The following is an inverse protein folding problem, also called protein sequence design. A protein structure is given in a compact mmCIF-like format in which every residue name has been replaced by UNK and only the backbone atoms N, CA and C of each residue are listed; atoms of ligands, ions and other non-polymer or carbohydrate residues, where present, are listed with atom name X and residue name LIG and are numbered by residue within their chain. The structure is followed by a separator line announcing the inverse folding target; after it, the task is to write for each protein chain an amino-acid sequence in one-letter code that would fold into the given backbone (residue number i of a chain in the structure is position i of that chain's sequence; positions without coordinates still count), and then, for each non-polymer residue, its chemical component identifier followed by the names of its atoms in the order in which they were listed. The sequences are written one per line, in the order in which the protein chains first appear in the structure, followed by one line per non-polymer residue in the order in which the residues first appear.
data_IF_270198302200
#
_entry.id   IF_270198302200
#
_cell.length_a   1.000
_cell.length_b   1.000
_cell.length_c   1.000
_cell.angle_alpha   90.00
_cell.angle_beta   90.00
_cell.angle_gamma   90.00
#
_symmetry.space_group_name_H-M   'P 1'
#
loop_
_entity.id
_entity.type
_entity.pdbx_description
1 polymer ?
#
# COMPACT_ATOMS: atom_id res chain seq x y z
N UNK A 1 -42.68 -7.48 -39.49
CA UNK A 1 -43.19 -6.86 -37.96
C UNK A 1 -41.64 -6.32 -37.82
N UNK A 2 -40.95 -5.17 -37.67
CA UNK A 2 -39.96 -4.63 -37.46
C UNK A 2 -39.54 -4.31 -35.32
N UNK A 3 -38.62 -4.88 -34.87
CA UNK A 3 -38.33 -4.36 -33.48
C UNK A 3 -37.44 -4.06 -33.68
N UNK A 4 -37.01 -2.60 -33.05
CA UNK A 4 -36.04 -1.40 -32.60
C UNK A 4 -35.32 -2.06 -31.94
N UNK A 5 -33.97 -2.21 -31.73
CA UNK A 5 -32.92 -2.54 -30.87
C UNK A 5 -32.33 -0.82 -30.85
N UNK A 6 -33.03 -0.56 -29.42
CA UNK A 6 -32.09 0.77 -28.96
C UNK A 6 -30.73 0.64 -28.81
N UNK A 7 -29.56 0.90 -28.87
CA UNK A 7 -28.19 0.66 -28.73
C UNK A 7 -27.96 2.08 -27.46
N UNK A 8 -27.49 1.60 -26.15
CA UNK A 8 -27.22 2.91 -25.36
C UNK A 8 -26.14 2.75 -25.35
N UNK A 9 -25.30 3.95 -26.24
CA UNK A 9 -23.80 4.25 -26.19
C UNK A 9 -23.36 4.84 -25.05
N UNK A 10 -22.57 4.22 -24.37
CA UNK A 10 -21.71 4.98 -23.27
C UNK A 10 -20.42 5.12 -23.96
N UNK A 11 -19.74 6.07 -24.48
CA UNK A 11 -18.18 6.92 -24.91
C UNK A 11 -17.81 7.16 -23.52
N UNK A 12 -16.39 6.50 -23.27
CA UNK A 12 -15.35 6.97 -22.09
C UNK A 12 -14.89 8.06 -23.11
N UNK A 13 -15.15 9.54 -21.97
CA UNK A 13 -14.35 10.47 -22.61
C UNK A 13 -13.04 10.54 -21.64
N UNK A 14 -12.20 10.37 -22.79
CA UNK A 14 -10.51 10.41 -22.58
C UNK A 14 -10.05 11.59 -23.18
N UNK A 15 -9.58 12.62 -22.32
CA UNK A 15 -9.07 13.85 -23.01
C UNK A 15 -7.41 13.70 -23.07
N UNK A 16 -7.04 13.57 -24.09
CA UNK A 16 -5.78 12.96 -24.06
C UNK A 16 -4.96 14.71 -24.21
N UNK A 17 -4.10 15.08 -23.39
CA UNK A 17 -3.43 16.15 -23.47
C UNK A 17 -2.46 16.52 -24.24
N UNK A 18 -2.26 16.80 -25.45
CA UNK A 18 -1.28 17.00 -26.51
C UNK A 18 -0.13 17.48 -26.14
N UNK A 19 1.21 17.40 -26.10
CA UNK A 19 2.03 17.77 -25.58
C UNK A 19 3.07 17.63 -26.87
N UNK A 20 3.17 19.05 -27.75
CA UNK A 20 4.13 18.87 -28.66
C UNK A 20 5.66 18.88 -28.05
N UNK A 21 6.74 18.82 -28.75
CA UNK A 21 8.26 18.60 -28.79
C UNK A 21 8.61 19.26 -29.04
N UNK A 22 8.94 21.11 -28.39
CA UNK A 22 9.66 22.02 -29.03
C UNK A 22 11.51 21.86 -28.86
N UNK A 23 11.57 22.07 -30.47
CA UNK A 23 13.53 21.61 -30.24
C UNK A 23 14.11 23.04 -30.53
N UNK A 24 14.93 22.95 -29.50
CA UNK A 24 16.99 23.38 -29.62
C UNK A 24 16.70 25.10 -29.26
N UNK A 25 17.31 24.96 -28.09
CA UNK A 25 18.55 26.38 -27.71
C UNK A 25 19.28 25.97 -26.57
N UNK A 26 20.51 25.78 -26.76
CA UNK A 26 21.48 25.77 -25.81
C UNK A 26 21.49 27.20 -24.97
N UNK A 27 22.05 27.00 -23.66
CA UNK A 27 21.87 27.98 -22.52
C UNK A 27 22.50 26.73 -21.49
N UNK A 28 23.66 28.11 -21.44
CA UNK A 28 24.82 27.24 -20.40
C UNK A 28 23.61 27.11 -18.71
N UNK A 29 24.74 26.16 -18.30
CA UNK A 29 23.97 26.19 -16.55
C UNK A 29 24.28 27.07 -15.58
N UNK A 30 23.38 28.26 -15.29
CA UNK A 30 23.73 29.07 -14.32
C UNK A 30 22.30 30.52 -14.24
N UNK A 31 21.37 29.50 -13.79
CA UNK A 31 20.41 30.31 -12.72
C UNK A 31 18.30 29.25 -12.60
N UNK A 32 19.31 28.57 -11.81
CA UNK A 32 18.18 28.30 -11.11
C UNK A 32 16.86 29.20 -10.35
N UNK A 33 16.03 28.63 -11.79
CA UNK A 33 14.43 29.17 -11.52
C UNK A 33 14.26 29.06 -9.93
N UNK A 34 13.54 29.66 -8.85
CA UNK A 34 12.92 28.85 -7.58
C UNK A 34 11.86 28.69 -7.96
N UNK A 35 11.57 27.29 -7.14
CA UNK A 35 10.77 26.70 -7.31
C UNK A 35 8.92 27.18 -7.39
N UNK A 36 7.65 26.93 -7.46
CA UNK A 36 6.52 27.44 -7.81
C UNK A 36 5.85 27.64 -6.15
N UNK A 37 6.69 26.47 -5.39
CA UNK A 37 6.32 26.79 -4.27
C UNK A 37 6.87 27.91 -3.35
N UNK A 38 7.66 28.75 -4.25
CA UNK A 38 8.01 29.69 -3.07
C UNK A 38 7.19 31.05 -3.59
N UNK A 39 6.35 30.56 -4.88
CA UNK A 39 5.86 32.11 -4.54
C UNK A 39 4.24 31.96 -3.54
N UNK A 40 3.99 30.83 -3.50
CA UNK A 40 2.90 30.52 -3.16
C UNK A 40 2.50 31.28 -1.27
N UNK A 41 4.03 31.02 -0.94
CA UNK A 41 4.57 31.75 0.27
C UNK A 41 4.35 33.11 0.34
N UNK A 42 4.33 33.90 -0.90
CA UNK A 42 4.50 35.32 -0.80
C UNK A 42 3.41 35.90 -0.68
N UNK A 43 2.08 35.61 -0.87
CA UNK A 43 1.00 36.08 -0.74
C UNK A 43 0.20 36.48 0.48
N UNK A 44 1.01 35.36 1.66
CA UNK A 44 0.13 35.72 2.90
C UNK A 44 0.64 37.00 3.43
N UNK A 45 -0.32 37.73 3.70
CA UNK A 45 0.37 39.13 4.85
C UNK A 45 1.18 38.77 6.13
N UNK A 46 2.36 39.19 6.33
CA UNK A 46 2.77 38.34 7.26
C UNK A 46 2.31 39.61 8.53
N UNK A 47 1.79 38.80 9.16
CA UNK A 47 0.83 39.25 10.24
C UNK A 47 2.17 39.26 11.41
N UNK A 48 2.75 40.62 12.10
CA UNK A 48 3.72 41.36 12.11
C UNK A 48 2.84 41.14 14.11
N UNK A 49 3.40 39.60 14.10
CA UNK A 49 2.85 39.79 15.81
C UNK A 49 3.58 40.56 16.45
N UNK A 50 3.18 42.04 16.65
CA UNK A 50 3.26 42.56 17.85
C UNK A 50 3.52 41.86 19.10
N UNK A 51 5.16 41.83 19.65
CA UNK A 51 5.47 41.01 21.03
C UNK A 51 4.39 42.04 22.22
N UNK A 52 3.46 41.52 22.27
CA UNK A 52 2.89 42.08 23.81
C UNK A 52 3.23 41.00 24.40
N UNK A 53 4.35 40.99 25.04
CA UNK A 53 4.85 40.22 26.23
C UNK A 53 3.60 40.36 27.60
N UNK A 54 2.96 41.28 27.40
CA UNK A 54 1.97 41.43 28.89
C UNK A 54 0.67 39.75 28.63
N UNK A 55 0.54 39.28 27.86
CA UNK A 55 -0.57 38.38 27.89
C UNK A 55 -0.45 36.86 28.75
N UNK A 56 0.84 37.09 29.05
CA UNK A 56 1.29 36.18 30.15
C UNK A 56 0.99 36.32 31.43
N UNK A 57 0.46 37.42 32.19
CA UNK A 57 -0.08 37.81 33.51
C UNK A 57 -1.07 37.29 33.55
N UNK A 58 -2.00 36.45 32.90
CA UNK A 58 -2.53 35.61 33.10
C UNK A 58 -3.00 35.02 35.17
N UNK A 59 -3.15 34.77 36.16
CA UNK A 59 -3.09 33.87 37.11
C UNK A 59 -2.97 32.57 36.98
N UNK A 60 -2.74 32.02 37.64
CA UNK A 60 -2.31 30.31 37.76
C UNK A 60 -3.83 29.66 37.70
N UNK A 61 -5.02 30.54 38.37
CA UNK A 61 -6.52 30.27 37.94
C UNK A 61 -6.85 30.51 36.24
N UNK A 62 -6.57 31.31 35.34
CA UNK A 62 -7.15 31.53 34.27
C UNK A 62 -5.80 30.20 33.25
N UNK A 63 -4.71 29.75 33.50
CA UNK A 63 -4.23 29.03 32.80
C UNK A 63 -4.99 27.61 33.24
N UNK A 64 -4.90 27.43 34.18
CA UNK A 64 -6.04 26.11 34.62
C UNK A 64 -7.28 26.06 33.83
N UNK A 65 -8.41 26.59 33.75
CA UNK A 65 -9.52 27.26 33.23
C UNK A 65 -9.12 26.84 31.79
N UNK A 66 -8.11 27.23 30.85
CA UNK A 66 -8.03 27.03 29.80
C UNK A 66 -7.08 25.63 29.49
N UNK A 67 -6.41 25.30 30.49
CA UNK A 67 -5.90 23.61 29.95
C UNK A 67 -7.38 22.63 30.27
N UNK A 68 -8.00 23.31 31.19
CA UNK A 68 -9.11 22.38 31.34
C UNK A 68 -9.81 22.37 30.11
N UNK A 69 -10.41 23.57 29.20
CA UNK A 69 -10.96 23.83 28.82
C UNK A 69 -10.75 22.70 27.40
N UNK A 70 -9.18 22.85 26.84
CA UNK A 70 -8.55 22.22 26.03
C UNK A 70 -8.77 20.61 26.16
N UNK A 71 -8.78 19.80 27.68
CA UNK A 71 -8.86 18.82 27.91
C UNK A 71 -10.25 18.36 27.85
N UNK A 72 -11.43 19.14 28.06
CA UNK A 72 -12.69 19.22 27.60
C UNK A 72 -12.90 19.05 25.81
N UNK A 73 -12.41 19.97 25.36
CA UNK A 73 -12.49 20.03 23.67
C UNK A 73 -11.43 18.58 23.06
N UNK A 74 -10.89 18.18 23.53
CA UNK A 74 -9.79 17.16 23.66
C UNK A 74 -10.49 15.81 23.71
N UNK A 75 -11.09 15.50 25.00
CA UNK A 75 -12.12 14.68 25.55
C UNK A 75 -13.23 14.27 24.87
N UNK A 76 -14.08 15.70 24.67
CA UNK A 76 -15.17 15.63 23.96
C UNK A 76 -15.07 15.12 22.37
N UNK A 77 -14.09 15.30 21.75
CA UNK A 77 -13.63 15.45 20.53
C UNK A 77 -13.41 13.55 20.44
N UNK A 78 -12.84 12.61 21.41
CA UNK A 78 -12.78 11.31 22.03
C UNK A 78 -13.83 10.47 21.55
N UNK A 79 -15.00 10.86 22.01
CA UNK A 79 -15.85 10.72 22.29
C UNK A 79 -17.24 10.44 21.18
N UNK A 80 -16.73 11.39 19.93
CA UNK A 80 -17.46 11.51 18.66
C UNK A 80 -16.65 10.70 17.60
N UNK A 81 -15.74 10.10 18.24
CA UNK A 81 -14.75 8.88 17.22
C UNK A 81 -15.48 7.40 17.98
N UNK A 82 -16.67 7.38 18.13
CA UNK A 82 -17.14 6.04 17.87
C UNK A 82 -16.82 5.11 16.96
N UNK A 83 -16.34 4.09 16.99
CA UNK A 83 -16.08 3.08 16.24
C UNK A 83 -16.68 2.53 15.38
N UNK A 84 -17.53 2.48 14.47
CA UNK A 84 -18.14 2.56 13.70
C UNK A 84 -18.06 0.75 12.73
N UNK A 85 -18.50 -0.36 13.15
CA UNK A 85 -18.22 -1.46 12.29
C UNK A 85 -18.46 -0.87 11.07
N UNK A 86 -18.01 -1.78 9.89
CA UNK A 86 -18.34 -1.01 8.58
C UNK A 86 -19.93 -1.91 8.33
N UNK A 87 -20.52 -1.08 7.40
CA UNK A 87 -22.11 -1.77 7.01
C UNK A 87 -21.65 -2.34 6.14
N UNK A 88 -23.01 -3.30 5.92
CA UNK A 88 -23.20 -4.16 5.24
C UNK A 88 -23.03 -3.72 3.79
N UNK A 89 -23.61 -2.19 3.31
CA UNK A 89 -23.11 -1.65 2.41
C UNK A 89 -21.43 -1.46 1.73
N UNK A 90 -20.91 -1.14 2.90
CA UNK A 90 -19.44 -1.01 2.89
C UNK A 90 -18.62 -2.08 2.42
N UNK A 91 -19.21 -3.45 2.74
CA UNK A 91 -18.57 -4.57 2.65
C UNK A 91 -19.24 -5.16 1.14
N UNK A 92 -20.43 -4.98 0.37
CA UNK A 92 -20.55 -5.52 -0.18
C UNK A 92 -19.93 -4.48 -1.32
N UNK A 93 -19.69 -3.01 -1.46
CA UNK A 93 -18.66 -2.30 -2.08
C UNK A 93 -17.27 -2.58 -2.36
N UNK A 94 -16.70 -2.83 -0.91
CA UNK A 94 -15.91 -4.07 -1.10
C UNK A 94 -15.16 -5.13 -1.64
N UNK A 95 -16.38 -6.17 -1.09
CA UNK A 95 -16.87 -7.41 -2.34
C UNK A 95 -16.92 -7.15 -3.80
N UNK A 96 -17.80 -6.37 -4.45
CA UNK A 96 -17.91 -5.91 -6.02
C UNK A 96 -16.66 -5.50 -6.47
N UNK A 97 -15.77 -4.24 -5.63
CA UNK A 97 -13.91 -3.82 -6.01
C UNK A 97 -13.36 -5.31 -6.31
N UNK A 98 -12.98 -5.93 -5.28
CA UNK A 98 -12.32 -7.05 -5.26
C UNK A 98 -13.07 -8.44 -6.29
N UNK A 99 -13.96 -8.59 -6.68
CA UNK A 99 -14.50 -8.99 -8.04
C UNK A 99 -14.12 -8.77 -9.21
N UNK A 100 -13.58 -7.66 -9.27
CA UNK A 100 -13.37 -6.54 -10.19
C UNK A 100 -12.06 -6.54 -10.20
N UNK A 101 -11.31 -6.87 -9.41
CA UNK A 101 -10.02 -6.86 -9.36
C UNK A 101 -9.70 -8.54 -9.91
N UNK A 102 -9.67 -9.57 -9.20
CA UNK A 102 -10.18 -10.46 -9.64
C UNK A 102 -10.45 -11.05 -11.15
N UNK A 103 -11.81 -10.61 -11.69
CA UNK A 103 -11.89 -10.71 -12.94
C UNK A 103 -11.28 -10.36 -13.97
N UNK A 104 -10.18 -9.16 -13.32
CA UNK A 104 -9.34 -8.60 -14.40
C UNK A 104 -8.01 -9.68 -14.19
N UNK A 105 -7.59 -9.81 -12.85
CA UNK A 105 -6.25 -10.95 -12.58
C UNK A 105 -6.33 -12.26 -14.16
N UNK A 106 -7.77 -12.68 -13.93
CA UNK A 106 -8.70 -14.32 -14.43
C UNK A 106 -8.00 -13.60 -15.99
N UNK A 107 -8.47 -12.18 -16.53
CA UNK A 107 -9.05 -11.96 -18.11
C UNK A 107 -7.30 -11.82 -17.85
N UNK A 108 -6.32 -11.00 -17.75
CA UNK A 108 -5.25 -11.36 -17.68
C UNK A 108 -3.92 -12.77 -17.89
N UNK A 109 -4.87 -13.54 -16.88
CA UNK A 109 -4.38 -14.97 -16.94
C UNK A 109 -4.43 -15.99 -18.32
N UNK A 110 -5.75 -15.54 -18.51
CA UNK A 110 -5.95 -15.98 -20.09
C UNK A 110 -5.23 -15.19 -21.12
N UNK A 111 -4.74 -14.53 -20.85
CA UNK A 111 -4.11 -13.81 -22.24
C UNK A 111 -4.63 -12.83 -22.66
N UNK A 112 -5.52 -12.09 -22.10
CA UNK A 112 -6.55 -11.38 -22.49
C UNK A 112 -5.74 -9.40 -22.13
N UNK A 113 -4.96 -8.86 -22.98
CA UNK A 113 -3.84 -8.19 -21.98
C UNK A 113 -2.44 -8.76 -22.24
N UNK A 114 -1.68 -7.81 -21.26
CA UNK A 114 -0.35 -7.89 -20.40
C UNK A 114 -0.46 -8.29 -19.39
N UNK A 115 0.19 -9.54 -19.11
CA UNK A 115 -0.13 -9.80 -17.60
C UNK A 115 0.42 -9.00 -16.06
N UNK A 116 1.55 -8.50 -16.66
CA UNK A 116 1.80 -7.51 -15.61
C UNK A 116 1.33 -6.21 -16.03
N UNK A 117 0.86 -5.15 -15.41
CA UNK A 117 0.43 -3.59 -15.47
C UNK A 117 1.85 -3.30 -15.80
N UNK A 118 2.95 -3.24 -15.37
CA UNK A 118 3.89 -2.34 -16.08
C UNK A 118 4.69 -2.73 -17.74
N UNK A 119 3.64 -4.04 -17.83
CA UNK A 119 4.05 -4.88 -19.50
C UNK A 119 3.16 -3.66 -20.00
N UNK A 120 1.79 -2.95 -19.82
CA UNK A 120 1.15 -2.04 -20.18
C UNK A 120 1.56 -0.73 -20.53
N UNK A 121 2.90 -0.56 -20.00
CA UNK A 121 4.19 0.91 -20.45
C UNK A 121 5.62 0.31 -20.60
N UNK A 122 6.04 0.40 -21.82
CA UNK A 122 7.34 -0.75 -22.31
C UNK A 122 8.27 0.43 -21.56
N UNK A 123 8.20 1.97 -21.18
CA UNK A 123 9.16 2.20 -20.96
C UNK A 123 9.34 1.76 -18.91
N UNK A 124 8.06 1.61 -18.56
CA UNK A 124 8.16 1.25 -16.96
C UNK A 124 8.83 -0.73 -16.72
N UNK A 125 8.89 -1.42 -17.58
CA UNK A 125 9.75 -2.06 -17.77
C UNK A 125 11.15 -2.20 -18.19
N UNK A 126 11.39 -1.13 -18.97
CA UNK A 126 12.80 -0.38 -18.60
C UNK A 126 13.39 0.40 -17.62
N UNK A 127 12.50 0.36 -17.10
CA UNK A 127 13.30 1.21 -15.74
C UNK A 127 13.19 0.49 -14.60
N UNK A 128 12.27 -1.09 -14.68
CA UNK A 128 12.56 -1.93 -13.75
C UNK A 128 13.84 -2.96 -13.78
N UNK A 129 13.98 -3.06 -15.04
CA UNK A 129 15.72 -3.67 -16.20
C UNK A 129 16.17 -2.95 -15.02
N UNK A 130 16.67 -1.51 -15.12
CA UNK A 130 17.32 -1.09 -14.67
C UNK A 130 17.57 -0.68 -13.25
N UNK A 131 17.06 -1.73 -12.19
CA UNK A 131 16.61 -1.60 -10.85
C UNK A 131 15.73 -0.75 -10.32
N UNK A 132 14.87 0.00 -10.85
CA UNK A 132 13.90 1.07 -10.60
C UNK A 132 12.78 0.30 -9.61
N UNK A 133 12.56 0.84 -8.83
CA UNK A 133 11.00 0.51 -8.27
C UNK A 133 9.38 1.13 -9.13
N UNK A 134 9.25 0.87 -9.84
CA UNK A 134 7.84 1.06 -10.43
C UNK A 134 6.68 1.21 -8.73
N UNK A 135 6.13 1.99 -8.43
CA UNK A 135 5.05 2.18 -7.88
C UNK A 135 3.41 3.60 -8.07
N UNK A 136 2.92 3.02 -8.79
CA UNK A 136 1.48 3.55 -8.90
C UNK A 136 0.34 3.68 -7.61
N UNK A 137 -0.47 4.55 -7.74
CA UNK A 137 -1.68 4.76 -6.79
C UNK A 137 -2.83 4.39 -7.42
N UNK A 138 -3.74 4.38 -7.65
CA UNK A 138 -5.28 4.64 -7.92
C UNK A 138 -5.38 5.63 -6.90
N UNK A 139 -6.40 6.42 -7.46
CA UNK A 139 -7.48 7.39 -6.38
C UNK A 139 -8.24 6.97 -5.33
N UNK A 140 -7.79 6.97 -4.36
CA UNK A 140 -8.97 6.17 -2.94
C UNK A 140 -9.99 6.68 -3.27
N UNK A 141 -10.85 4.89 -3.30
CA UNK A 141 -12.25 5.17 -3.94
C UNK A 141 -13.33 5.61 -2.86
N UNK A 142 -14.14 6.13 -2.82
CA UNK A 142 -14.99 6.83 -1.50
C UNK A 142 -16.14 5.43 -1.75
N UNK A 143 -16.26 4.67 -0.66
CA UNK A 143 -17.31 3.93 -0.32
C UNK A 143 -18.33 4.28 0.98
N UNK A 144 -19.50 4.08 0.96
CA UNK A 144 -20.10 4.15 2.74
C UNK A 144 -18.90 4.14 3.60
N UNK A 145 -18.64 5.11 4.35
CA UNK A 145 -18.28 5.27 6.01
C UNK A 145 -16.57 4.86 5.53
N UNK A 146 -15.96 4.36 4.38
CA UNK A 146 -14.57 4.23 4.61
C UNK A 146 -14.09 4.37 2.74
N UNK A 147 -12.81 3.94 2.67
CA UNK A 147 -12.17 4.40 1.65
C UNK A 147 -11.11 3.09 1.21
N UNK A 148 -11.65 2.83 -0.42
CA UNK A 148 -10.64 2.10 -0.32
C UNK A 148 -9.54 2.33 -1.07
N UNK A 149 -8.01 2.04 -0.47
CA UNK A 149 -6.66 2.58 -1.01
C UNK A 149 -6.54 1.41 -1.83
N UNK A 150 -5.40 1.18 -3.34
CA UNK A 150 -5.19 0.62 -4.50
C UNK A 150 -3.85 0.93 -4.94
N UNK A 151 -3.00 0.52 -4.36
CA UNK A 151 -1.55 0.30 -4.57
C UNK A 151 -0.79 -1.13 -5.24
N UNK A 152 -0.04 -0.44 -6.90
CA UNK A 152 0.70 -1.30 -7.50
C UNK A 152 1.87 -1.16 -7.11
N UNK A 153 2.94 -2.30 -7.12
CA UNK A 153 4.26 -1.79 -7.19
C UNK A 153 5.00 -3.14 -7.56
N UNK A 154 5.89 -2.46 -9.13
CA UNK A 154 6.76 -3.73 -9.33
C UNK A 154 8.72 -3.70 -9.60
N UNK A 155 8.97 -4.22 -9.61
CA UNK A 155 10.77 -4.61 -9.43
C UNK A 155 11.16 -5.75 -10.71
N UNK A 156 11.81 -6.10 -10.97
CA UNK A 156 12.51 -6.72 -11.91
C UNK A 156 13.46 -6.98 -10.77
N UNK A 157 13.80 -8.58 -11.19
CA UNK A 157 15.10 -9.08 -10.29
C UNK A 157 15.78 -10.38 -11.12
N UNK A 158 16.84 -9.77 -11.82
CA UNK A 158 17.93 -10.50 -12.32
C UNK A 158 18.53 -11.65 -11.72
N UNK A 159 18.61 -12.72 -12.66
CA UNK A 159 19.72 -13.92 -12.55
C UNK A 159 18.83 -15.07 -11.62
N UNK A 160 17.40 -14.96 -11.57
CA UNK A 160 16.55 -15.70 -10.76
C UNK A 160 15.56 -16.31 -11.43
N UNK A 161 14.56 -17.58 -11.42
CA UNK A 161 14.02 -18.06 -11.62
C UNK A 161 12.99 -17.88 -11.25
N UNK A 162 11.49 -17.97 -12.19
CA UNK A 162 10.17 -18.33 -11.34
C UNK A 162 9.86 -18.97 -9.96
N UNK A 163 10.87 -20.39 -9.93
CA UNK A 163 10.66 -21.08 -9.15
C UNK A 163 11.20 -20.28 -7.96
N UNK A 164 12.52 -19.81 -7.67
CA UNK A 164 13.19 -19.33 -6.87
C UNK A 164 12.23 -18.15 -5.85
N UNK A 165 11.85 -17.72 -7.42
CA UNK A 165 10.70 -16.23 -6.49
C UNK A 165 9.58 -17.03 -5.50
N UNK A 166 8.50 -17.87 -6.32
CA UNK A 166 7.52 -18.58 -5.91
C UNK A 166 7.34 -19.15 -4.10
N UNK A 167 9.20 -19.57 -4.29
CA UNK A 167 9.86 -20.47 -3.36
C UNK A 167 9.65 -19.11 -2.09
N UNK A 168 10.73 -17.96 -2.26
CA UNK A 168 10.51 -16.91 -1.45
C UNK A 168 9.03 -16.21 -0.97
N UNK A 169 8.39 -16.09 -1.98
CA UNK A 169 6.89 -15.46 -1.85
C UNK A 169 6.21 -16.53 -1.23
N UNK A 170 6.28 -17.93 -1.10
CA UNK A 170 5.63 -19.46 -0.29
C UNK A 170 6.35 -19.39 1.16
N UNK A 171 7.27 -18.60 1.30
CA UNK A 171 8.09 -19.11 2.49
C UNK A 171 7.31 -18.48 3.90
N UNK A 172 5.72 -18.96 4.31
CA UNK A 172 5.11 -18.03 4.95
C UNK A 172 5.22 -17.94 6.62
N UNK A 173 6.21 -18.80 6.62
CA UNK A 173 7.22 -19.07 8.26
C UNK A 173 7.93 -18.14 8.49
N UNK A 174 9.00 -17.75 7.32
CA UNK A 174 9.78 -16.55 7.05
C UNK A 174 9.56 -15.19 6.51
N UNK A 175 8.24 -14.66 6.72
CA UNK A 175 7.51 -13.32 6.94
C UNK A 175 8.07 -12.72 7.69
N UNK A 176 8.99 -13.33 9.02
CA UNK A 176 9.17 -11.94 9.72
C UNK A 176 10.77 -11.77 9.65
N UNK A 177 10.82 -12.66 8.85
CA UNK A 177 12.69 -12.54 8.73
C UNK A 177 12.81 -11.96 7.91
N UNK A 178 12.09 -11.83 6.22
CA UNK A 178 12.12 -11.01 5.22
C UNK A 178 11.63 -9.65 5.29
N UNK A 179 10.94 -9.51 6.07
CA UNK A 179 9.75 -8.21 5.92
C UNK A 179 10.20 -7.37 7.39
N UNK A 180 11.57 -7.44 7.62
CA UNK A 180 11.66 -6.58 8.87
C UNK A 180 11.97 -5.32 8.86
N UNK A 181 11.11 -4.10 9.58
CA UNK A 181 10.63 -4.44 11.08
C UNK A 181 8.99 -4.15 11.33
N UNK A 182 8.50 -4.86 9.45
CA UNK A 182 7.07 -4.54 9.37
C UNK A 182 5.87 -5.89 9.89
N UNK A 183 6.74 -7.05 9.38
CA UNK A 183 6.18 -8.47 9.83
C UNK A 183 6.96 -8.85 11.55
N UNK A 184 6.36 -9.05 12.35
CA UNK A 184 6.63 -8.94 13.75
C UNK A 184 6.48 -10.86 13.55
N UNK A 185 5.73 -11.65 13.46
CA UNK A 185 5.15 -12.61 13.75
C UNK A 185 4.29 -13.09 12.19
N UNK A 186 4.74 -14.29 11.65
CA UNK A 186 4.17 -15.08 11.06
C UNK A 186 4.05 -16.21 11.37
N UNK A 187 3.06 -17.34 11.47
CA UNK A 187 2.27 -18.56 11.61
C UNK A 187 1.57 -19.19 10.52
N UNK A 188 2.27 -20.37 10.06
CA UNK A 188 1.18 -21.40 8.95
C UNK A 188 0.09 -22.06 10.08
N UNK A 189 -0.89 -21.81 9.59
CA UNK A 189 -1.81 -22.13 10.33
C UNK A 189 -2.56 -23.75 9.82
N UNK A 190 -2.58 -24.20 8.46
CA UNK A 190 -2.64 -24.44 7.72
C UNK A 190 -2.02 -24.71 6.28
N UNK A 191 -1.82 -25.88 5.37
CA UNK A 191 -1.37 -25.71 4.42
C UNK A 191 -1.55 -27.07 3.78
N UNK A 192 -2.42 -26.69 2.18
CA UNK A 192 -3.17 -27.77 1.63
C UNK A 192 -2.17 -27.45 -0.13
N UNK A 193 -0.79 -27.84 -0.61
CA UNK A 193 -0.61 -27.88 -1.50
C UNK A 193 -0.49 -26.10 -1.87
N UNK A 194 -0.58 -25.93 -3.14
CA UNK A 194 -1.03 -24.71 -3.16
C UNK A 194 -1.77 -23.46 -2.71
N UNK A 195 -2.69 -24.03 -1.26
CA UNK A 195 -2.95 -23.26 -0.65
C UNK A 195 -3.03 -22.99 0.71
N UNK A 196 -2.87 -22.10 1.78
CA UNK A 196 -2.56 -21.94 2.93
C UNK A 196 -3.30 -20.94 3.39
N UNK A 197 -3.54 -21.01 5.08
CA UNK A 197 -3.78 -20.15 6.02
C UNK A 197 -2.73 -19.76 6.86
N UNK A 198 -2.51 -18.39 7.00
CA UNK A 198 -1.79 -17.59 8.03
C UNK A 198 -2.23 -17.07 9.56
N UNK A 199 -1.91 -16.74 10.20
CA UNK A 199 -1.33 -15.53 10.99
C UNK A 199 -0.33 -14.60 10.96
N UNK A 200 -0.67 -13.82 10.65
CA UNK A 200 0.82 -12.32 10.24
C UNK A 200 0.22 -10.95 11.21
N UNK A 201 1.59 -11.00 12.16
CA UNK A 201 1.14 -9.34 12.71
C UNK A 201 1.95 -8.53 12.24
N UNK A 202 1.45 -7.61 11.84
CA UNK A 202 1.83 -6.36 10.82
C UNK A 202 2.07 -5.21 12.26
N UNK A 203 3.51 -4.55 11.57
CA UNK A 203 3.57 -3.24 12.93
C UNK A 203 4.27 -2.19 12.23
N UNK A 204 3.33 -1.12 12.15
CA UNK A 204 3.53 0.08 11.69
C UNK A 204 3.66 1.40 12.53
N UNK A 205 5.31 1.57 12.46
CA UNK A 205 5.31 3.15 13.38
C UNK A 205 5.46 4.09 12.62
N UNK A 206 4.78 5.25 12.96
CA UNK A 206 4.55 6.79 12.11
C UNK A 206 4.71 7.80 13.76
N UNK A 207 5.21 8.09 13.82
CA UNK A 207 5.88 9.30 14.46
C UNK A 207 5.78 8.50 16.00
N UNK A 208 4.91 8.95 17.00
CA UNK A 208 4.71 8.43 18.14
C UNK A 208 3.93 7.29 18.53
N UNK A 209 2.90 7.24 17.37
CA UNK A 209 1.92 5.95 16.92
C UNK A 209 2.68 4.66 16.65
N UNK A 210 2.34 3.80 17.65
CA UNK A 210 2.54 2.14 16.51
C UNK A 210 1.16 1.26 16.35
N UNK A 211 1.08 1.50 16.18
CA UNK A 211 0.00 0.55 15.10
C UNK A 211 -0.11 -0.82 15.01
N UNK A 212 -0.54 -1.88 15.64
CA UNK A 212 -0.43 -3.21 15.36
C UNK A 212 -1.90 -3.73 14.86
N UNK A 213 -1.51 -4.86 13.94
CA UNK A 213 -2.75 -5.56 13.59
C UNK A 213 -2.25 -7.07 13.18
N UNK A 214 -3.04 -7.78 13.87
CA UNK A 214 -2.83 -9.20 13.79
C UNK A 214 -4.29 -9.44 12.08
N UNK A 215 -3.56 -10.38 11.08
CA UNK A 215 -4.28 -10.79 10.04
C UNK A 215 -4.42 -12.37 10.14
N UNK A 216 -5.79 -12.73 10.07
CA UNK A 216 -5.74 -14.29 9.23
C UNK A 216 -5.73 -14.01 8.02
N UNK A 217 -5.14 -14.70 7.18
CA UNK A 217 -4.88 -14.59 6.10
C UNK A 217 -5.54 -15.95 4.92
N UNK A 218 -6.06 -16.03 3.85
CA UNK A 218 -5.81 -17.41 2.54
C UNK A 218 -5.25 -16.56 1.73
N UNK A 219 -4.40 -18.10 1.23
CA UNK A 219 -3.39 -17.65 0.50
C UNK A 219 -3.40 -19.04 -0.74
N UNK A 220 -3.66 -18.88 -2.05
CA UNK A 220 -3.39 -19.51 -3.11
C UNK A 220 -2.57 -18.83 -3.93
N UNK A 221 -1.92 -20.25 -4.50
CA UNK A 221 -0.74 -19.71 -5.37
C UNK A 221 -1.49 -20.76 -6.85
N UNK A 222 -1.05 -20.14 -8.33
CA UNK A 222 -1.24 -20.23 -9.30
C UNK A 222 -0.94 -20.43 -10.17
N UNK A 223 -0.01 -21.44 -10.93
CA UNK A 223 0.52 -21.62 -12.23
C UNK A 223 -0.31 -21.72 -13.28
N UNK A 224 0.23 -20.84 -13.65
CA UNK A 224 -0.18 -20.45 -15.53
C UNK A 224 0.47 -20.82 -16.54
N UNK A 225 1.76 -21.19 -16.34
CA UNK A 225 2.33 -21.56 -17.13
C UNK A 225 4.13 -21.35 -16.86
N UNK A 226 5.15 -22.19 -17.41
CA UNK A 226 6.26 -22.63 -16.66
C UNK A 226 7.09 -21.46 -16.11
N UNK A 227 6.61 -20.31 -16.92
CA UNK A 227 7.03 -19.11 -16.50
C UNK A 227 6.02 -17.82 -16.29
N UNK A 228 4.76 -18.60 -15.53
CA UNK A 228 3.56 -17.67 -15.32
C UNK A 228 3.20 -18.00 -13.99
N UNK A 229 3.23 -17.40 -13.00
CA UNK A 229 2.34 -17.81 -11.56
C UNK A 229 1.56 -16.28 -11.04
N UNK A 230 0.90 -16.59 -10.22
CA UNK A 230 0.11 -15.10 -9.07
C UNK A 230 -0.11 -16.00 -7.70
N UNK A 231 -0.50 -15.27 -7.10
CA UNK A 231 -0.79 -15.10 -5.89
C UNK A 231 -1.88 -14.67 -5.17
N UNK A 232 -2.73 -14.97 -4.78
CA UNK A 232 -4.01 -14.42 -4.24
C UNK A 232 -3.93 -14.48 -2.46
N UNK A 233 -3.78 -13.04 -2.04
CA UNK A 233 -3.60 -13.32 -0.43
C UNK A 233 -4.63 -12.33 0.10
N UNK A 234 -5.80 -13.11 0.44
CA UNK A 234 -6.74 -11.93 1.27
C UNK A 234 -7.03 -12.58 2.72
N UNK A 235 -7.12 -11.24 3.70
CA UNK A 235 -6.97 -11.06 5.01
C UNK A 235 -8.49 -11.17 5.40
N UNK A 236 -8.75 -12.60 5.75
CA UNK A 236 -10.07 -12.93 5.95
C UNK A 236 -10.71 -12.25 7.45
N UNK A 237 -9.80 -12.13 8.36
CA UNK A 237 -9.74 -11.49 9.82
C UNK A 237 -8.74 -10.37 9.55
N UNK A 238 -9.27 -9.20 10.23
CA UNK A 238 -8.21 -8.21 10.62
C UNK A 238 -8.98 -7.86 11.91
N UNK A 239 -7.40 -7.88 12.72
CA UNK A 239 -7.72 -7.38 14.11
C UNK A 239 -6.26 -6.55 14.37
N UNK A 240 -7.26 -5.01 14.90
CA UNK A 240 -6.06 -4.45 15.57
C UNK A 240 -5.55 -4.59 17.38
N UNK A 241 -4.18 -4.59 17.75
CA UNK A 241 -3.80 -5.07 18.65
C UNK A 241 -3.50 -3.45 19.87
N UNK A 242 -3.96 -3.69 20.66
CA UNK A 242 -3.89 -2.24 21.86
C UNK A 242 -2.62 -2.40 22.59
N UNK A 243 -1.83 -1.10 22.29
CA UNK A 243 -0.46 -1.10 23.67
C UNK A 243 0.53 -2.44 23.22
N UNK A 244 0.73 -2.62 21.95
CA UNK A 244 1.56 -3.66 21.64
C UNK A 244 2.97 -3.40 21.58
N UNK A 245 3.36 -4.27 22.18
CA UNK A 245 4.98 -4.37 22.83
C UNK A 245 4.49 -4.06 24.55
N UNK A 246 3.85 -3.63 24.76
CA UNK A 246 3.82 -3.23 26.62
C UNK A 246 3.02 -4.31 27.47
N UNK A 247 2.89 -4.30 28.70
CA UNK A 247 2.23 -5.53 29.43
C UNK A 247 0.86 -5.72 29.41
N UNK A 248 0.09 -3.99 29.13
CA UNK A 248 -1.26 -3.98 28.69
C UNK A 248 -1.41 -4.17 27.61
N UNK A 249 -0.72 -4.71 26.53
CA UNK A 249 -1.00 -5.25 25.59
C UNK A 249 -2.55 -6.72 25.31
N UNK A 250 -3.48 -6.27 24.54
CA UNK A 250 -4.85 -7.07 24.43
C UNK A 250 -5.24 -6.59 23.04
N UNK A 251 -5.78 -7.51 22.02
CA UNK A 251 -6.36 -7.89 20.87
C UNK A 251 -7.81 -6.19 21.27
N UNK A 252 -8.00 -5.43 20.27
CA UNK A 252 -9.35 -4.66 20.48
C UNK A 252 -10.55 -5.71 20.81
N UNK A 253 -11.22 -5.40 21.36
CA UNK A 253 -12.45 -5.96 21.12
C UNK A 253 -13.43 -5.63 20.32
N UNK A 254 -13.55 -6.91 19.88
CA UNK A 254 -14.52 -6.12 18.35
C UNK A 254 -15.65 -5.67 18.67
N UNK A 255 -16.55 -5.72 19.65
CA UNK A 255 -17.58 -4.79 20.02
C UNK A 255 -17.79 -3.80 20.49
N UNK A 256 -16.09 -3.02 20.99
CA UNK A 256 -15.91 -1.73 21.64
C UNK A 256 -14.71 -0.32 20.16
N UNK A 257 -14.21 -1.41 19.83
CA UNK A 257 -13.48 -0.26 18.86
C UNK A 257 -12.68 -1.45 17.34
N UNK A 258 -13.51 -1.18 16.72
CA UNK A 258 -12.90 -2.03 15.11
C UNK A 258 -11.87 -0.92 14.77
N UNK A 259 -10.98 -1.44 14.23
CA UNK A 259 -9.39 -1.36 13.64
C UNK A 259 -10.04 0.20 12.58
N UNK A 260 -9.06 0.61 12.25
CA UNK A 260 -8.98 1.67 10.95
C UNK A 260 -8.89 0.89 10.01
N UNK A 261 -8.32 -0.41 10.02
CA UNK A 261 -8.29 -1.49 8.59
C UNK A 261 -9.36 -2.17 8.74
N UNK A 262 -10.27 -2.75 7.90
CA UNK A 262 -11.18 -3.52 7.86
C UNK A 262 -11.22 -4.59 6.98
N UNK A 263 -10.91 -4.60 5.89
CA UNK A 263 -10.22 -5.85 4.85
C UNK A 263 -8.58 -5.33 4.55
N UNK A 264 -8.36 -5.90 3.66
CA UNK A 264 -7.01 -6.06 2.84
C UNK A 264 -6.67 -7.05 1.70
N UNK A 265 -6.32 -7.24 0.95
CA UNK A 265 -5.91 -8.16 -0.01
C UNK A 265 -4.88 -7.71 -1.39
N UNK A 266 -3.83 -8.79 -1.37
CA UNK A 266 -2.51 -8.43 -2.04
C UNK A 266 -2.66 -9.98 -3.20
N UNK A 267 -2.42 -9.13 -4.20
CA UNK A 267 -1.92 -10.42 -5.33
C UNK A 267 -0.60 -9.80 -6.02
N UNK A 268 -0.11 -11.02 -5.74
CA UNK A 268 1.59 -11.07 -6.51
C UNK A 268 0.96 -11.64 -8.00
N UNK A 269 1.83 -11.31 -9.00
CA UNK A 269 2.12 -11.55 -10.20
C UNK A 269 3.25 -11.63 -10.89
N UNK A 270 3.90 -13.03 -10.89
CA UNK A 270 5.56 -13.34 -11.11
C UNK A 270 5.25 -13.73 -12.71
N UNK A 271 6.30 -12.75 -13.38
CA UNK A 271 6.48 -13.44 -14.76
C UNK A 271 8.50 -13.67 -15.13
N UNK A 272 8.84 -14.50 -15.46
CA UNK A 272 10.27 -14.87 -15.53
C UNK A 272 10.00 -14.87 -17.60
N UNK A 273 11.40 -13.99 -17.69
CA UNK A 273 11.80 -14.00 -19.04
C UNK A 273 12.57 -12.21 -18.95
N UNK A 274 13.36 -12.30 -20.24
CA UNK A 274 14.58 -11.23 -20.36
C UNK A 274 15.79 -11.86 -19.07
N UNK A 275 15.66 -12.76 -18.72
CA UNK A 275 16.94 -12.93 -17.78
C UNK A 275 16.76 -12.93 -16.28
N UNK A 276 15.57 -12.83 -16.25
CA UNK A 276 15.23 -12.59 -14.79
C UNK A 276 13.58 -12.85 -14.29
N UNK A 277 12.89 -12.29 -13.32
CA UNK A 277 11.54 -12.44 -12.95
C UNK A 277 11.36 -11.51 -12.58
N UNK A 278 10.18 -10.61 -13.28
CA UNK A 278 9.52 -9.49 -13.12
C UNK A 278 8.06 -9.80 -11.58
N UNK A 279 8.49 -8.57 -10.98
CA UNK A 279 7.37 -8.99 -10.05
C UNK A 279 6.32 -7.72 -9.62
N UNK A 280 5.51 -8.52 -9.64
CA UNK A 280 4.61 -7.51 -9.15
C UNK A 280 3.65 -7.42 -7.90
N UNK A 281 3.23 -6.27 -6.97
CA UNK A 281 2.91 -6.44 -5.93
C UNK A 281 1.40 -5.65 -5.98
N UNK A 282 0.54 -6.06 -5.83
CA UNK A 282 -0.71 -4.88 -5.79
C UNK A 282 -1.47 -5.23 -4.28
N UNK A 283 -1.70 -4.02 -3.86
CA UNK A 283 -2.05 -4.23 -2.60
C UNK A 283 -3.82 -3.62 -2.52
N UNK A 284 -4.45 -3.88 -1.97
CA UNK A 284 -5.92 -3.21 -1.95
C UNK A 284 -6.44 -3.28 -0.25
N UNK A 285 -6.63 -2.13 0.22
CA UNK A 285 -6.80 -2.19 1.37
C UNK A 285 -8.51 -1.43 1.75
N UNK A 286 -9.39 -1.78 2.24
CA UNK A 286 -10.43 -1.02 3.38
C UNK A 286 -10.25 -0.47 4.49
N UNK A 287 -10.13 1.14 4.22
CA UNK A 287 -10.09 1.44 5.63
C UNK A 287 -11.47 2.59 5.97
N UNK A 288 -11.55 2.65 7.01
CA UNK A 288 -12.59 3.78 8.20
C UNK A 288 -12.39 5.09 7.12
N UNK A 289 -12.85 6.03 6.91
CA UNK A 289 -13.42 7.02 6.34
C UNK A 289 -12.68 8.07 7.15
N UNK A 290 -12.02 9.07 6.98
CA UNK A 290 -11.33 10.29 7.98
C UNK A 290 -12.61 11.02 7.70
N UNK A 291 -12.79 11.53 8.94
CA UNK A 291 -13.51 12.72 8.90
C UNK A 291 -12.64 14.09 8.15
N UNK A 292 -13.33 15.35 7.53
CA UNK A 292 -12.76 16.24 6.38
C UNK A 292 -12.06 17.09 7.66
N UNK A 293 -12.27 17.56 9.03
CA UNK A 293 -11.67 18.16 9.73
C UNK A 293 -10.45 17.98 10.35
N UNK A 294 -9.87 16.95 9.92
CA UNK A 294 -9.03 16.27 10.52
C UNK A 294 -8.03 15.72 9.18
N UNK A 295 -8.51 15.53 7.92
CA UNK A 295 -8.25 14.71 6.89
C UNK A 295 -6.70 15.93 6.68
N UNK A 296 -6.84 17.09 6.68
CA UNK A 296 -5.42 17.73 6.87
C UNK A 296 -3.93 17.38 7.24
N UNK A 297 -4.24 17.10 8.40
CA UNK A 297 -3.24 16.43 9.85
C UNK A 297 -2.97 15.15 9.17
N UNK A 298 -3.50 14.16 8.49
CA UNK A 298 -3.30 13.34 8.39
C UNK A 298 -3.13 12.79 7.36
N UNK A 299 -3.16 13.57 6.29
CA UNK A 299 -2.55 13.48 4.40
C UNK A 299 -1.24 12.71 4.28
N UNK A 300 -0.12 13.07 4.93
CA UNK A 300 1.32 12.96 5.16
C UNK A 300 0.97 11.22 5.53
N UNK A 301 0.11 10.93 6.54
CA UNK A 301 0.28 9.58 6.99
C UNK A 301 -0.71 8.30 5.42
N UNK A 302 -1.58 9.16 4.89
CA UNK A 302 -2.49 8.36 4.30
C UNK A 302 -1.87 8.35 2.75
N UNK A 303 -0.84 9.68 2.36
CA UNK A 303 -0.42 9.37 1.04
C UNK A 303 0.70 8.88 1.08
N UNK A 304 1.48 9.01 1.72
CA UNK A 304 3.45 8.90 1.61
C UNK A 304 3.49 7.24 2.25
N UNK A 305 2.55 7.35 3.31
CA UNK A 305 3.05 6.32 4.06
C UNK A 305 2.92 4.98 3.82
N UNK A 306 1.35 4.51 2.98
CA UNK A 306 1.17 3.42 1.79
C UNK A 306 2.23 3.10 0.77
N UNK A 307 2.96 4.36 -0.11
CA UNK A 307 3.87 4.62 -0.90
C UNK A 307 5.25 4.06 0.01
N UNK A 308 5.48 4.27 0.80
CA UNK A 308 6.84 4.09 1.51
C UNK A 308 6.95 2.22 2.36
N UNK A 309 5.79 2.02 2.43
CA UNK A 309 5.31 0.43 2.69
C UNK A 309 5.67 -0.21 1.25
N UNK A 310 5.12 0.29 0.06
CA UNK A 310 5.13 -0.54 -0.95
C UNK A 310 6.50 -0.84 -1.63
N UNK A 311 7.37 0.56 -1.37
CA UNK A 311 8.81 0.51 -1.90
C UNK A 311 9.64 -0.60 -0.76
N UNK A 312 9.54 -0.35 0.87
CA UNK A 312 9.98 -1.04 1.44
C UNK A 312 9.95 -2.78 1.42
N UNK A 313 8.72 -3.00 1.07
CA UNK A 313 8.15 -4.03 0.77
C UNK A 313 9.03 -4.78 -0.25
N UNK A 314 8.95 -4.30 -1.10
CA UNK A 314 9.52 -4.34 -2.89
C UNK A 314 11.23 -4.54 -2.32
N UNK A 315 11.19 -3.85 -2.06
CA UNK A 315 13.34 -3.85 -1.81
C UNK A 315 13.43 -5.30 -0.61
N UNK A 316 13.02 -5.58 0.12
CA UNK A 316 13.04 -6.94 1.07
C UNK A 316 12.62 -7.79 0.30
N UNK A 317 11.37 -8.05 -0.31
CA UNK A 317 11.46 -9.39 -1.27
C UNK A 317 12.25 -9.59 -2.00
N UNK A 318 12.83 -7.91 -2.83
CA UNK A 318 14.03 -8.61 -3.85
C UNK A 318 15.15 -9.09 -3.03
N UNK A 319 15.82 -8.38 -1.71
CA UNK A 319 16.72 -8.98 -0.93
C UNK A 319 16.44 -10.35 -0.25
N UNK A 320 15.21 -10.79 -0.14
CA UNK A 320 14.76 -12.24 0.46
C UNK A 320 15.16 -13.03 -0.96
N UNK A 321 14.64 -12.77 -2.48
CA UNK A 321 14.71 -13.23 -3.54
C UNK A 321 16.50 -13.81 -3.87
N UNK A 322 17.11 -12.37 -3.79
CA UNK A 322 18.87 -12.71 -4.00
C UNK A 322 19.25 -13.75 -3.21
N UNK A 323 19.22 -13.13 -1.92
CA UNK A 323 19.68 -13.94 -0.95
C UNK A 323 20.28 -15.92 -0.81
N UNK A 324 18.13 -15.95 -1.64
CA UNK A 324 17.98 -17.38 -1.29
C UNK A 324 18.50 -18.00 -2.81
N UNK A 325 18.63 -17.11 -4.05
CA UNK A 325 19.34 -17.53 -4.97
C UNK A 325 20.83 -17.93 -4.79
N UNK A 326 21.45 -16.60 -4.12
CA UNK A 326 22.79 -17.30 -3.86
C UNK A 326 22.68 -17.98 -2.28
N UNK A 327 22.07 -18.65 -2.04
CA UNK A 327 22.23 -20.01 -1.29
C UNK A 327 21.93 -21.11 -1.51
N UNK A 328 21.16 -21.06 -2.93
CA UNK A 328 21.05 -22.66 -3.38
C UNK A 328 22.14 -23.65 -3.15
N UNK A 329 22.37 -24.75 -3.59
CA UNK A 329 23.35 -25.80 -4.02
C UNK A 329 23.91 -25.95 -5.32
N UNK A 330 23.12 -25.45 -6.10
CA UNK A 330 23.36 -25.01 -7.59
C UNK A 330 24.46 -23.93 -7.85
N UNK A 331 24.15 -22.92 -7.32
CA UNK A 331 24.91 -21.73 -7.22
C UNK A 331 26.50 -21.69 -6.51
N UNK A 332 26.21 -22.87 -5.61
CA UNK A 332 27.41 -22.88 -4.13
C UNK A 332 28.38 -24.03 -5.43
N UNK A 333 28.04 -24.75 -6.08
CA UNK A 333 28.66 -25.98 -7.02
C UNK A 333 29.32 -25.37 -8.17
N UNK A 334 28.50 -24.27 -9.12
CA UNK A 334 28.85 -23.16 -9.96
C UNK A 334 30.26 -22.36 -9.72
N UNK A 335 30.06 -21.73 -8.67
CA UNK A 335 30.70 -21.25 -8.05
C UNK A 335 32.09 -22.17 -7.50
N UNK A 336 32.44 -23.32 -7.14
CA UNK A 336 33.11 -24.12 -6.89
C UNK A 336 34.13 -24.26 -8.15
N UNK A 337 33.37 -24.39 -9.01
CA UNK A 337 33.58 -25.25 -10.24
C UNK A 337 34.40 -24.07 -11.48
N UNK A 338 33.97 -22.47 -10.74
CA UNK A 338 34.69 -21.12 -11.34
C UNK A 338 36.17 -20.74 -10.62
N UNK A 339 36.52 -21.30 -10.01
CA UNK A 339 37.68 -21.79 -9.18
C UNK A 339 38.70 -22.40 -9.27
#
# INVERSE_FOLDING_TARGET
MSVNNHEIGLEPNCKRSDYEPIQGANRSPEQACPSEASRFFAQFPRIRMRNNSNFLKGGPALRTLTAVALAILLSSNCALLEAAEPKEVTLRSWDDYINILSSDMEKRAAGQGTFLFMGESPGDQLRARRGELIVTSHDPRRVPQGLIHHWIGGMFVPNVTLDQVVNVLSSYDRLSEFYKPLVRKSTVLERDGDTARLSVIVVQKAFSVTAAVETEDQVQITRLAPNRAYIKCNAVRVQEIADYGQSSQHPFQEDRRPGYVWRASVFNRVEEHDGGVYVELETVALSRGIPLEVRWLIKPLTDELPRKMMVDMLNDTRTAIQHEAESSPADKLAQRAAR
#
